data_IF_341471190122
#
_entry.id   IF_341471190122
#
_cell.length_a   1.000
_cell.length_b   1.000
_cell.length_c   1.000
_cell.angle_alpha   90.00
_cell.angle_beta   90.00
_cell.angle_gamma   90.00
#
_symmetry.space_group_name_H-M   'P 1'
#
loop_
_entity.id
_entity.type
_entity.pdbx_description
1 polymer ?
#
# COMPACT_ATOMS: atom_id res chain seq x y z
N UNK A 1 7.19 19.89 -11.64
CA UNK A 1 6.77 18.85 -10.69
C UNK A 1 7.18 17.35 -11.54
N UNK A 2 7.98 16.45 -10.83
CA UNK A 2 8.17 15.17 -11.46
C UNK A 2 6.99 14.15 -11.42
N UNK A 3 6.83 13.84 -12.18
CA UNK A 3 5.68 12.48 -12.16
C UNK A 3 5.39 11.97 -12.07
N UNK A 4 6.59 11.33 -11.12
CA UNK A 4 6.36 10.22 -9.30
C UNK A 4 5.19 11.26 -8.47
N UNK A 5 6.18 12.41 -8.63
CA UNK A 5 4.91 13.65 -7.46
C UNK A 5 3.67 13.67 -8.36
N UNK A 6 3.10 13.40 -9.31
CA UNK A 6 2.06 13.84 -10.20
C UNK A 6 1.06 12.57 -9.52
N UNK A 7 1.10 11.12 -9.80
CA UNK A 7 0.82 9.89 -10.06
C UNK A 7 0.53 9.93 -8.71
N UNK A 8 1.73 9.68 -7.99
CA UNK A 8 2.00 8.49 -6.59
C UNK A 8 2.86 7.11 -7.12
N UNK A 9 3.40 6.43 -5.96
CA UNK A 9 4.04 5.54 -6.00
C UNK A 9 3.14 4.64 -4.90
N UNK A 10 3.65 2.89 -5.65
CA UNK A 10 3.58 2.40 -4.67
C UNK A 10 4.49 2.29 -3.47
N UNK A 11 5.50 2.80 -3.93
CA UNK A 11 6.73 2.76 -3.08
C UNK A 11 7.77 3.66 -2.97
N UNK A 12 7.71 4.83 -1.89
CA UNK A 12 8.12 6.14 -1.52
C UNK A 12 9.91 6.02 -1.83
N UNK A 13 10.29 4.70 -2.10
CA UNK A 13 11.74 4.71 -2.68
C UNK A 13 12.47 5.05 -4.06
N UNK A 14 10.81 4.95 -5.03
CA UNK A 14 10.46 5.41 -6.44
C UNK A 14 10.76 6.62 -6.88
N UNK A 15 10.22 7.26 -5.59
CA UNK A 15 10.12 9.16 -5.74
C UNK A 15 11.71 9.80 -5.58
N UNK A 16 11.48 10.78 -6.58
CA UNK A 16 12.96 11.34 -6.89
C UNK A 16 12.62 12.27 -5.88
N UNK A 17 11.57 12.96 -5.50
CA UNK A 17 11.69 13.73 -4.69
C UNK A 17 11.06 13.33 -3.02
N UNK A 18 12.38 13.32 -2.09
CA UNK A 18 11.68 12.57 -0.60
C UNK A 18 11.58 14.10 -0.21
N UNK A 19 11.24 15.10 -0.12
CA UNK A 19 10.86 16.02 0.98
C UNK A 19 9.29 16.02 1.51
N UNK A 20 9.40 16.42 2.60
CA UNK A 20 7.95 16.20 2.96
C UNK A 20 6.74 16.49 2.27
N UNK A 21 6.80 17.30 1.70
CA UNK A 21 5.66 17.90 0.99
C UNK A 21 5.48 17.09 -0.29
N UNK A 22 6.18 16.11 -1.21
CA UNK A 22 6.62 15.11 -1.70
C UNK A 22 5.42 13.95 -1.52
N UNK A 23 6.43 13.56 -0.24
CA UNK A 23 5.65 12.73 0.71
C UNK A 23 4.59 12.41 0.86
N UNK A 24 4.05 13.62 1.54
CA UNK A 24 2.27 14.06 1.57
C UNK A 24 1.70 14.43 0.46
N UNK A 25 1.83 14.59 -0.49
CA UNK A 25 1.05 14.64 -1.93
C UNK A 25 1.03 12.91 -2.27
N UNK A 26 2.07 12.51 -2.32
CA UNK A 26 2.19 11.00 -2.72
C UNK A 26 0.87 9.80 -1.69
N UNK A 27 0.63 10.33 -0.60
CA UNK A 27 -0.21 9.80 0.71
C UNK A 27 -1.49 10.30 0.30
N UNK A 28 -1.53 11.42 0.16
CA UNK A 28 -2.98 12.44 -0.54
C UNK A 28 -3.41 11.82 -1.69
N UNK A 29 -2.73 11.72 -2.63
CA UNK A 29 -3.05 11.23 -4.18
C UNK A 29 -3.58 9.72 -4.07
N UNK A 30 -2.81 8.84 -3.31
CA UNK A 30 -2.90 7.09 -3.07
C UNK A 30 -4.06 7.61 -1.88
N UNK A 31 -4.39 8.30 -0.97
CA UNK A 31 -6.18 7.86 -0.14
C UNK A 31 -7.22 8.86 -0.76
N UNK A 32 -6.66 9.30 -1.73
CA UNK A 32 -7.76 9.65 -2.83
C UNK A 32 -8.31 8.72 -3.67
N UNK A 33 -7.32 7.66 -3.91
CA UNK A 33 -7.68 6.96 -4.60
C UNK A 33 -8.30 5.52 -4.02
N UNK A 34 -8.59 5.32 -2.85
CA UNK A 34 -8.74 4.54 -1.52
C UNK A 34 -7.59 3.38 -1.28
N UNK A 35 -6.38 3.88 -1.77
CA UNK A 35 -5.49 2.82 -1.49
C UNK A 35 -4.52 3.73 -0.05
N UNK A 36 -4.59 2.83 0.70
CA UNK A 36 -4.38 2.88 2.34
C UNK A 36 -3.20 2.18 2.69
N UNK A 37 -2.03 1.72 1.66
CA UNK A 37 -0.88 1.18 2.00
C UNK A 37 0.28 1.39 1.22
N UNK A 38 1.44 1.94 1.94
CA UNK A 38 2.57 2.30 0.79
C UNK A 38 3.80 1.93 1.28
N UNK A 39 4.68 1.50 0.66
CA UNK A 39 6.13 1.05 1.48
C UNK A 39 6.80 1.75 1.05
N UNK A 40 7.52 1.43 1.91
CA UNK A 40 8.80 2.28 2.00
C UNK A 40 10.18 1.30 2.06
N UNK A 41 10.53 1.02 0.74
CA UNK A 41 11.07 0.18 0.53
C UNK A 41 10.79 -1.58 0.76
N UNK A 42 12.00 -2.30 1.08
CA UNK A 42 11.16 -3.89 1.70
C UNK A 42 10.75 -3.88 2.97
N UNK A 43 11.06 -2.86 4.29
CA UNK A 43 10.86 -3.73 5.47
C UNK A 43 9.82 -2.75 5.69
N UNK A 44 9.61 -0.99 5.30
CA UNK A 44 8.46 -0.26 6.09
C UNK A 44 7.29 -0.72 5.47
N UNK A 45 6.04 -1.11 6.02
CA UNK A 45 4.50 -0.59 5.51
C UNK A 45 4.32 0.81 5.98
N UNK A 46 3.66 1.80 5.52
CA UNK A 46 3.01 2.86 6.22
C UNK A 46 1.67 2.63 5.84
N UNK A 47 0.29 2.27 6.87
CA UNK A 47 -0.65 2.47 6.43
C UNK A 47 -1.41 3.74 7.19
N UNK A 48 -2.19 4.67 6.33
CA UNK A 48 -3.18 5.70 6.69
C UNK A 48 -4.62 5.12 6.86
N UNK A 49 -4.93 5.22 7.94
CA UNK A 49 -6.09 4.97 8.07
C UNK A 49 -7.19 5.71 7.73
N UNK A 50 -8.37 5.50 7.40
CA UNK A 50 -9.51 6.50 7.18
C UNK A 50 -10.16 6.29 8.40
N UNK A 51 -10.67 8.04 9.11
CA UNK A 51 -11.25 7.36 10.33
C UNK A 51 -13.05 7.97 9.93
N UNK A 52 -13.16 7.10 8.55
CA UNK A 52 -14.70 7.83 8.56
C UNK A 52 -15.44 6.14 8.24
N UNK A 53 -16.39 5.69 9.06
CA UNK A 53 -17.36 4.94 9.43
C UNK A 53 -17.16 3.33 8.54
N UNK A 54 -16.83 2.44 8.85
CA UNK A 54 -17.45 1.22 9.41
C UNK A 54 -17.08 0.60 7.65
N UNK A 55 -17.38 0.72 6.98
CA UNK A 55 -17.03 0.06 5.62
C UNK A 55 -15.97 -0.08 4.37
N UNK A 56 -14.67 -0.47 5.30
CA UNK A 56 -13.66 -0.22 4.24
C UNK A 56 -13.48 -1.78 3.71
N UNK A 57 -13.78 -1.82 2.58
CA UNK A 57 -13.34 -3.56 1.94
C UNK A 57 -12.01 -3.29 1.43
N UNK A 58 -11.08 -2.98 3.05
CA UNK A 58 -9.33 -3.73 2.71
C UNK A 58 -9.73 -5.25 2.73
N UNK A 59 -10.64 -5.56 3.24
CA UNK A 59 -10.84 -7.05 3.12
C UNK A 59 -12.12 -7.57 2.55
N UNK A 60 -12.19 -8.26 1.58
CA UNK A 60 -13.61 -8.82 0.73
C UNK A 60 -14.02 -10.07 2.32
N UNK A 61 -15.42 -9.64 1.91
CA UNK A 61 -15.87 -10.19 3.16
C UNK A 61 -16.13 -11.71 2.63
N UNK A 62 -16.07 -12.00 1.49
CA UNK A 62 -16.13 -13.30 1.07
C UNK A 62 -14.77 -13.85 1.26
N UNK A 63 -14.88 -15.16 2.19
CA UNK A 63 -13.83 -15.99 2.67
C UNK A 63 -12.97 -16.72 1.66
N UNK A 64 -14.04 -16.61 0.66
CA UNK A 64 -13.22 -17.66 -0.58
C UNK A 64 -11.76 -16.86 -1.10
N UNK A 65 -12.21 -15.15 -1.59
CA UNK A 65 -11.58 -14.27 -2.16
C UNK A 65 -10.50 -13.67 -1.45
N UNK A 66 -11.00 -13.58 -0.15
CA UNK A 66 -10.15 -13.53 0.74
C UNK A 66 -8.82 -14.64 1.05
N UNK A 67 -8.92 -15.87 1.15
CA UNK A 67 -8.21 -17.18 0.76
C UNK A 67 -6.99 -16.40 -0.32
N UNK A 68 -8.04 -16.07 -1.62
CA UNK A 68 -7.41 -16.30 -3.05
C UNK A 68 -6.18 -14.87 -2.36
N UNK A 69 -6.69 -13.77 -2.14
CA UNK A 69 -5.75 -12.77 -1.70
C UNK A 69 -4.95 -13.43 -0.62
N UNK A 70 -5.13 -14.12 0.02
CA UNK A 70 -3.65 -14.32 0.89
C UNK A 70 -2.80 -15.34 0.07
N UNK A 71 -3.45 -16.00 -0.47
CA UNK A 71 -2.46 -16.55 -1.57
C UNK A 71 -1.57 -16.42 -2.65
N UNK A 72 -2.23 -15.08 -3.05
CA UNK A 72 -1.58 -14.18 -4.01
C UNK A 72 -0.61 -13.46 -3.74
N UNK A 73 -0.31 -13.70 -2.25
CA UNK A 73 0.39 -12.71 -1.20
C UNK A 73 1.96 -13.71 -0.55
N UNK A 74 1.78 -14.83 -0.52
CA UNK A 74 2.34 -15.55 0.03
C UNK A 74 3.86 -16.10 -0.80
N UNK A 75 5.03 -15.99 0.10
CA UNK A 75 5.97 -16.65 -0.66
C UNK A 75 6.62 -15.30 -2.44
N UNK A 76 6.33 -14.16 -1.99
CA UNK A 76 6.45 -13.23 -2.96
C UNK A 76 6.97 -12.34 -2.53
N UNK A 77 8.33 -12.04 -3.38
CA UNK A 77 8.62 -10.80 -2.41
C UNK A 77 8.14 -9.11 -2.54
N UNK A 78 8.61 -8.91 -1.96
CA UNK A 78 7.55 -6.81 -1.73
C UNK A 78 7.55 -6.49 -2.53
N UNK A 79 8.16 -6.18 -3.28
CA UNK A 79 8.49 -4.88 -4.68
C UNK A 79 7.94 -5.71 -5.66
N UNK A 80 7.56 -6.91 -5.63
CA UNK A 80 6.37 -7.71 -7.02
C UNK A 80 5.31 -7.32 -6.19
N UNK A 81 4.68 -7.10 -5.22
CA UNK A 81 3.32 -7.15 -4.50
C UNK A 81 2.63 -5.49 -4.42
N UNK A 82 1.58 -5.99 -4.53
CA UNK A 82 1.00 -4.41 -3.79
C UNK A 82 0.88 -3.93 -2.24
N UNK A 83 1.24 -2.77 -2.03
CA UNK A 83 1.50 -2.47 -0.70
C UNK A 83 0.16 -3.26 -0.07
N UNK A 84 0.61 -4.04 0.98
CA UNK A 84 -1.14 -4.37 1.94
C UNK A 84 -0.24 -5.04 2.69
N UNK A 85 -0.58 -5.38 4.20
CA UNK A 85 -0.29 -5.86 5.28
C UNK A 85 -0.35 -7.38 5.12
N UNK A 86 -0.43 -8.32 4.18
CA UNK A 86 -0.64 -9.53 3.68
C UNK A 86 0.79 -9.67 3.45
N UNK A 87 1.91 -8.64 2.41
CA UNK A 87 2.73 -8.52 1.99
C UNK A 87 3.98 -8.91 3.18
N UNK A 88 3.30 -8.51 4.31
CA UNK A 88 4.65 -8.36 5.61
C UNK A 88 3.89 -10.08 6.53
N UNK A 89 2.78 -10.01 6.48
CA UNK A 89 2.14 -11.45 7.03
C UNK A 89 2.93 -13.38 6.20
N UNK A 90 3.04 -12.29 5.29
CA UNK A 90 3.43 -13.82 4.25
C UNK A 90 5.12 -14.43 4.62
N UNK A 91 5.74 -13.32 5.13
CA UNK A 91 6.78 -14.09 6.30
C UNK A 91 7.15 -14.61 6.96
N UNK A 92 5.90 -14.78 7.78
CA UNK A 92 5.82 -15.16 8.77
C UNK A 92 5.21 -16.21 9.24
N UNK A 93 4.26 -16.89 7.81
CA UNK A 93 3.35 -17.91 8.09
C UNK A 93 3.60 -19.18 7.27
#
# INVERSE_FOLDING_TARGET
>A
MHPTSIQGVSDLIQMVELHEAALLRNFQIRHRQNIYHTFIGNRILVSLNNNLSEDIQLYTEDENQRKELIRSYRQRPPHELLPHIYAFGAEIL
#
